data_IF_318144230540
#
_entry.id   IF_318144230540
#
_cell.length_a   1.000
_cell.length_b   1.000
_cell.length_c   1.000
_cell.angle_alpha   90.00
_cell.angle_beta   90.00
_cell.angle_gamma   90.00
#
_symmetry.space_group_name_H-M   'P 1'
#
loop_
_entity.id
_entity.type
_entity.pdbx_description
1 polymer ?
#
# COMPACT_ATOMS: atom_id res chain seq x y z
N UNK A 1 -38.39 15.04 7.29
CA UNK A 1 -37.32 13.94 7.19
C UNK A 1 -37.00 13.82 8.78
N UNK A 2 -37.57 12.75 9.67
CA UNK A 2 -37.28 12.21 10.87
C UNK A 2 -35.64 10.97 10.59
N UNK A 3 -34.48 12.02 11.03
CA UNK A 3 -33.32 11.64 11.32
C UNK A 3 -33.12 9.97 12.24
N UNK A 4 -33.10 8.97 12.45
CA UNK A 4 -32.24 8.02 13.22
C UNK A 4 -31.24 7.80 12.93
N UNK A 5 -30.36 7.85 14.16
CA UNK A 5 -29.05 7.08 14.18
C UNK A 5 -28.72 5.50 14.68
N UNK A 6 -28.20 4.28 14.62
CA UNK A 6 -28.19 3.39 15.18
C UNK A 6 -26.91 2.57 14.44
N UNK A 7 -26.38 2.38 15.90
CA UNK A 7 -24.97 1.39 15.76
C UNK A 7 -25.28 -0.01 15.92
N UNK A 8 -25.01 -1.01 14.68
CA UNK A 8 -24.71 -2.37 14.97
C UNK A 8 -23.94 -3.36 15.85
N UNK A 9 -23.16 -1.96 16.45
CA UNK A 9 -22.02 -2.46 17.85
C UNK A 9 -23.35 -2.50 19.28
N UNK A 10 -23.71 -1.81 19.27
CA UNK A 10 -24.53 -1.32 20.70
C UNK A 10 -25.87 -1.87 20.68
N UNK A 11 -26.62 -2.38 19.41
CA UNK A 11 -27.87 -2.32 19.39
C UNK A 11 -27.95 -3.68 19.15
N UNK A 12 -29.09 -4.48 19.63
CA UNK A 12 -29.54 -5.50 19.02
C UNK A 12 -31.10 -5.34 18.08
N UNK A 13 -31.53 -7.02 17.94
CA UNK A 13 -32.35 -6.72 16.87
C UNK A 13 -33.78 -6.14 17.27
N UNK A 14 -33.96 -6.01 18.50
CA UNK A 14 -35.07 -5.38 19.51
C UNK A 14 -35.45 -3.40 19.35
N UNK A 15 -34.21 -3.02 19.74
CA UNK A 15 -34.31 -1.85 18.99
C UNK A 15 -34.51 -1.40 17.67
N UNK A 16 -33.77 -2.29 17.02
CA UNK A 16 -34.35 -1.95 15.27
C UNK A 16 -36.03 -2.56 14.62
N UNK A 17 -36.52 -3.47 15.48
CA UNK A 17 -38.15 -3.49 15.84
C UNK A 17 -38.85 -2.68 16.12
N UNK A 18 -38.19 -2.08 16.83
CA UNK A 18 -38.89 -0.90 17.62
C UNK A 18 -38.87 0.57 16.63
N UNK A 19 -37.96 1.15 16.16
CA UNK A 19 -37.01 1.93 14.85
C UNK A 19 -38.38 1.56 13.74
N UNK A 20 -38.53 0.41 13.63
CA UNK A 20 -39.37 0.21 12.55
C UNK A 20 -40.59 0.35 12.13
N UNK A 21 -41.18 -0.32 13.85
CA UNK A 21 -42.78 0.02 14.29
C UNK A 21 -43.17 1.86 14.41
N UNK A 22 -42.46 2.38 15.04
CA UNK A 22 -41.96 3.45 14.78
C UNK A 22 -42.20 4.53 13.45
N UNK A 23 -41.45 4.42 12.60
CA UNK A 23 -40.94 4.46 11.28
C UNK A 23 -41.92 4.27 10.30
N UNK A 24 -42.87 3.19 10.50
CA UNK A 24 -44.29 3.14 10.27
C UNK A 24 -45.59 3.96 10.73
N UNK A 25 -45.41 4.13 11.38
CA UNK A 25 -46.24 4.71 12.15
C UNK A 25 -46.36 6.48 11.77
N UNK A 26 -45.07 6.76 11.58
CA UNK A 26 -44.87 7.75 11.25
C UNK A 26 -44.83 8.19 9.98
N UNK A 27 -44.58 7.09 9.14
CA UNK A 27 -45.28 7.09 7.23
C UNK A 27 -46.59 7.10 7.19
N UNK A 28 -47.67 6.69 8.00
CA UNK A 28 -48.93 6.90 8.22
C UNK A 28 -49.36 8.15 8.23
N UNK A 29 -47.97 8.66 8.88
CA UNK A 29 -48.74 10.79 9.08
C UNK A 29 -48.15 11.50 8.06
N UNK A 30 -47.62 10.35 7.05
CA UNK A 30 -47.09 11.31 5.49
C UNK A 30 -45.21 12.00 6.15
N UNK A 31 -44.88 11.58 7.37
CA UNK A 31 -43.15 12.30 7.74
C UNK A 31 -42.85 10.30 7.12
N UNK A 32 -41.53 10.92 6.27
CA UNK A 32 -40.66 10.19 5.79
C UNK A 32 -39.30 9.63 7.02
N UNK A 33 -38.77 8.71 7.20
CA UNK A 33 -37.27 7.81 8.08
C UNK A 33 -36.28 8.11 7.63
N UNK A 34 -35.27 8.42 7.73
CA UNK A 34 -33.90 8.18 7.34
C UNK A 34 -33.33 7.59 8.26
N UNK A 35 -32.54 5.99 8.16
CA UNK A 35 -32.01 5.25 8.94
C UNK A 35 -30.58 5.44 8.77
N UNK A 36 -29.47 5.93 9.65
CA UNK A 36 -28.47 5.72 9.10
C UNK A 36 -28.04 4.71 10.27
N UNK A 37 -27.60 3.40 9.53
CA UNK A 37 -26.87 2.14 10.04
C UNK A 37 -25.57 2.06 10.29
N UNK A 38 -24.74 2.63 11.26
CA UNK A 38 -23.56 2.24 11.62
C UNK A 38 -22.74 1.05 11.75
N UNK A 39 -21.68 0.48 11.34
CA UNK A 39 -21.07 -0.63 10.89
C UNK A 39 -21.89 -1.71 10.58
N UNK A 40 -22.66 -1.61 9.48
CA UNK A 40 -23.77 -2.68 9.20
C UNK A 40 -23.20 -4.13 8.97
N UNK A 41 -22.22 -4.39 8.99
CA UNK A 41 -21.29 -5.68 8.48
C UNK A 41 -21.40 -6.55 9.51
N UNK A 42 -21.97 -5.97 10.82
CA UNK A 42 -21.85 -6.37 12.20
C UNK A 42 -22.72 -7.38 12.05
N UNK A 43 -23.72 -6.59 11.64
CA UNK A 43 -25.41 -7.70 11.45
C UNK A 43 -24.99 -9.08 11.00
N UNK A 44 -25.90 -10.05 11.03
CA UNK A 44 -25.74 -11.22 10.79
C UNK A 44 -26.84 -11.53 9.53
N UNK A 45 -27.38 -12.33 8.92
CA UNK A 45 -27.80 -12.53 7.75
C UNK A 45 -29.21 -12.12 8.09
N UNK A 46 -29.93 -12.58 9.11
CA UNK A 46 -31.34 -12.62 9.54
C UNK A 46 -31.16 -11.55 9.95
N UNK A 47 -30.84 -10.71 10.32
CA UNK A 47 -31.15 -9.38 11.31
C UNK A 47 -30.78 -8.30 9.77
N UNK A 48 -29.67 -8.65 8.89
CA UNK A 48 -29.78 -7.92 7.17
C UNK A 48 -31.24 -7.96 6.75
N UNK A 49 -31.72 -9.38 7.02
CA UNK A 49 -33.10 -9.62 5.90
C UNK A 49 -34.51 -8.62 6.64
N UNK A 50 -34.45 -8.71 8.07
CA UNK A 50 -35.28 -7.71 8.62
C UNK A 50 -35.44 -6.22 7.99
N UNK A 51 -34.33 -5.77 7.22
CA UNK A 51 -34.50 -4.30 6.68
C UNK A 51 -35.84 -4.27 5.74
N UNK A 52 -35.18 -5.68 4.80
CA UNK A 52 -36.05 -6.01 3.52
C UNK A 52 -37.39 -4.91 3.57
N UNK A 53 -38.43 -5.61 3.93
CA UNK A 53 -40.05 -5.48 4.16
C UNK A 53 -39.81 -3.25 4.30
N UNK A 54 -38.96 -3.02 5.05
CA UNK A 54 -39.33 -1.28 5.42
C UNK A 54 -38.89 -0.61 4.43
N UNK A 55 -37.68 -1.24 3.42
CA UNK A 55 -36.47 -0.52 2.66
C UNK A 55 -37.76 -0.52 1.51
N UNK A 56 -38.31 -1.98 0.87
CA UNK A 56 -39.34 -1.96 0.04
C UNK A 56 -40.59 -1.11 -0.11
N UNK A 57 -40.91 -1.41 0.76
CA UNK A 57 -42.09 -0.33 1.17
C UNK A 57 -41.87 1.04 0.82
N UNK A 58 -40.65 1.93 1.22
CA UNK A 58 -40.18 3.27 1.17
C UNK A 58 -40.55 3.96 2.90
N UNK A 59 -40.74 3.09 3.99
CA UNK A 59 -40.73 3.09 5.13
C UNK A 59 -39.68 4.11 5.57
N UNK A 60 -38.42 3.45 5.36
CA UNK A 60 -37.29 4.09 5.68
C UNK A 60 -36.71 4.28 4.59
N UNK A 61 -35.89 5.11 4.12
CA UNK A 61 -34.18 5.20 3.27
C UNK A 61 -32.99 5.04 4.37
N UNK A 62 -32.10 3.80 3.99
CA UNK A 62 -31.57 3.13 5.07
C UNK A 62 -30.04 3.75 4.34
N UNK A 63 -29.13 4.40 5.20
CA UNK A 63 -27.64 4.91 4.52
C UNK A 63 -26.84 3.52 5.45
N UNK A 64 -26.34 2.80 5.30
CA UNK A 64 -25.68 1.53 5.86
C UNK A 64 -23.68 2.78 5.59
N UNK A 65 -23.37 2.38 6.74
CA UNK A 65 -21.52 3.17 6.81
C UNK A 65 -20.88 1.31 7.20
N UNK A 66 -19.74 1.12 6.56
CA UNK A 66 -18.78 0.45 6.53
C UNK A 66 -17.51 0.67 6.56
N UNK A 67 -16.26 0.22 6.68
CA UNK A 67 -15.34 -0.22 7.26
C UNK A 67 -14.80 -1.38 5.81
N UNK A 68 -15.53 -2.14 5.91
CA UNK A 68 -15.37 -3.56 5.59
C UNK A 68 -16.02 -3.48 3.96
N UNK A 69 -15.23 -4.24 3.16
CA UNK A 69 -16.00 -4.34 1.58
C UNK A 69 -17.21 -5.27 1.96
N UNK A 70 -18.30 -4.34 0.90
CA UNK A 70 -19.55 -4.40 1.14
C UNK A 70 -20.42 -5.60 0.59
N UNK A 71 -19.46 -5.89 -0.54
CA UNK A 71 -19.82 -7.14 -1.58
C UNK A 71 -19.86 -8.20 -0.50
N UNK A 72 -18.94 -8.51 0.75
CA UNK A 72 -18.85 -9.69 1.20
C UNK A 72 -19.51 -9.75 2.50
N UNK A 73 -19.72 -8.44 2.68
CA UNK A 73 -20.47 -8.83 4.42
C UNK A 73 -21.95 -7.83 4.29
N UNK A 74 -22.41 -7.25 3.33
CA UNK A 74 -23.57 -7.13 3.35
C UNK A 74 -24.43 -8.18 1.96
N UNK A 75 -25.79 -8.90 2.54
CA UNK A 75 -26.61 -9.52 1.75
C UNK A 75 -27.28 -8.77 0.27
N UNK A 76 -26.66 -9.83 -0.64
CA UNK A 76 -27.04 -9.52 -1.70
C UNK A 76 -28.89 -8.76 -1.89
N UNK A 77 -29.59 -9.24 -1.62
CA UNK A 77 -31.09 -8.23 -1.38
C UNK A 77 -30.80 -7.27 -0.56
N UNK A 78 -30.12 -6.45 0.31
CA UNK A 78 -30.03 -5.43 0.69
C UNK A 78 -29.21 -4.95 -0.47
N UNK A 79 -27.79 -5.19 -1.20
CA UNK A 79 -27.66 -4.32 -1.36
C UNK A 79 -27.95 -4.18 -3.24
N UNK A 80 -28.72 -4.70 -3.52
CA UNK A 80 -29.56 -4.82 -4.65
C UNK A 80 -31.12 -3.65 -4.63
N UNK A 81 -30.76 -3.21 -3.20
CA UNK A 81 -31.87 -2.21 -3.12
C UNK A 81 -30.83 -0.47 -3.15
N UNK A 82 -29.70 -0.96 -2.40
CA UNK A 82 -28.88 0.41 -1.86
C UNK A 82 -27.79 0.54 -2.79
N UNK A 83 -27.74 2.09 -3.28
CA UNK A 83 -26.36 2.68 -4.20
C UNK A 83 -25.04 2.38 -2.93
N UNK A 84 -23.64 1.66 -3.37
CA UNK A 84 -22.56 1.36 -3.12
C UNK A 84 -22.06 3.10 -3.15
N UNK A 85 -21.62 3.56 -2.49
CA UNK A 85 -20.80 5.14 -2.64
C UNK A 85 -19.20 4.15 -2.14
N UNK A 86 -18.07 4.57 -2.65
CA UNK A 86 -16.86 4.52 -1.57
C UNK A 86 -16.35 5.60 -1.42
N UNK A 87 -16.27 5.99 -0.15
CA UNK A 87 -15.01 7.23 0.31
C UNK A 87 -13.58 6.76 0.40
N UNK A 88 -13.17 7.93 0.28
CA UNK A 88 -11.48 7.57 0.04
C UNK A 88 -11.38 8.67 1.69
N UNK A 89 -10.11 8.07 1.62
CA UNK A 89 -9.40 8.73 2.82
C UNK A 89 -9.54 10.57 2.82
N UNK A 90 -9.42 11.52 3.85
CA UNK A 90 -9.04 12.69 3.41
C UNK A 90 -7.58 12.95 3.22
N UNK A 91 -7.14 14.04 2.24
CA UNK A 91 -6.21 14.26 1.93
C UNK A 91 -5.80 15.32 3.53
N UNK A 92 -4.36 15.75 3.90
CA UNK A 92 -3.99 16.50 4.93
C UNK A 92 -4.54 17.61 4.57
N UNK A 93 -4.52 18.62 2.93
CA UNK A 93 -5.38 19.69 2.90
C UNK A 93 -6.94 19.60 3.51
N UNK A 94 -7.71 18.71 3.28
CA UNK A 94 -9.00 18.82 3.58
C UNK A 94 -9.86 18.62 5.55
N UNK A 95 -8.25 17.49 5.62
CA UNK A 95 -8.30 17.51 7.42
C UNK A 95 -8.07 18.95 7.80
N UNK A 96 -6.64 19.98 7.64
CA UNK A 96 -6.59 21.02 7.87
C UNK A 96 -7.52 22.19 7.99
N UNK A 97 -8.36 22.08 6.52
CA UNK A 97 -9.54 22.67 6.61
C UNK A 97 -10.79 22.68 7.24
N UNK A 98 -11.05 21.48 7.98
CA UNK A 98 -11.91 20.94 9.11
C UNK A 98 -11.10 21.05 10.10
N UNK A 99 -10.33 21.18 10.47
CA UNK A 99 -9.36 21.52 11.78
C UNK A 99 -9.48 22.92 11.98
N UNK A 100 -9.40 23.89 10.69
CA UNK A 100 -9.42 25.27 10.66
C UNK A 100 -11.15 25.93 11.22
N UNK A 101 -12.09 25.03 10.61
CA UNK A 101 -13.17 25.30 11.08
C UNK A 101 -13.54 25.27 11.98
N UNK A 102 -12.97 24.19 12.90
CA UNK A 102 -13.42 24.03 14.62
C UNK A 102 -12.67 24.83 15.03
N UNK A 103 -11.69 25.17 14.89
CA UNK A 103 -11.09 26.36 15.59
C UNK A 103 -12.14 27.85 15.66
N UNK A 104 -12.42 27.88 14.54
CA UNK A 104 -13.21 29.39 14.14
C UNK A 104 -14.32 29.36 13.91
N UNK A 105 -14.93 28.10 14.83
CA UNK A 105 -16.71 27.84 14.50
C UNK A 105 -17.10 27.89 16.56
N UNK A 106 -17.77 29.06 16.18
CA UNK A 106 -18.15 29.64 18.02
C UNK A 106 -19.35 29.18 18.28
N UNK A 107 -19.93 28.35 18.12
CA UNK A 107 -21.54 27.89 18.28
C UNK A 107 -20.69 26.57 18.99
N UNK A 108 -20.46 25.62 17.65
CA UNK A 108 -19.85 24.08 18.07
C UNK A 108 -18.29 23.99 17.86
N UNK A 109 -17.66 25.02 17.57
CA UNK A 109 -16.26 24.44 17.83
C UNK A 109 -15.19 25.39 18.82
N UNK A 110 -14.01 25.77 18.93
CA UNK A 110 -12.96 26.24 20.01
C UNK A 110 -13.13 27.99 19.70
N UNK A 111 -13.77 28.37 19.12
CA UNK A 111 -13.87 29.84 18.59
C UNK A 111 -14.36 30.78 20.00
N UNK A 112 -15.33 29.97 20.13
CA UNK A 112 -15.82 30.60 21.48
C UNK A 112 -14.56 31.11 22.90
N UNK A 113 -14.10 30.53 23.17
CA UNK A 113 -12.82 30.55 24.18
C UNK A 113 -11.77 31.39 23.85
N UNK A 114 -11.48 31.71 22.74
CA UNK A 114 -10.44 32.46 22.18
C UNK A 114 -9.08 32.25 22.40
N UNK A 115 -9.32 30.50 22.42
CA UNK A 115 -8.14 29.90 21.73
C UNK A 115 -7.77 29.99 20.49
N UNK A 116 -6.22 30.04 19.91
CA UNK A 116 -6.01 29.99 19.04
C UNK A 116 -5.34 28.65 18.57
N UNK A 117 -4.57 28.75 17.80
CA UNK A 117 -3.66 27.65 17.13
C UNK A 117 -2.69 28.25 16.23
N UNK A 118 -1.55 27.05 16.17
CA UNK A 118 -0.26 27.76 15.54
C UNK A 118 -0.58 26.63 14.02
N UNK A 119 0.21 27.71 12.84
CA UNK A 119 -0.22 26.51 11.35
C UNK A 119 0.55 25.71 11.78
N UNK A 120 1.68 25.64 11.82
CA UNK A 120 2.58 24.42 12.16
C UNK A 120 1.62 23.21 13.40
N UNK A 121 1.06 23.42 14.03
CA UNK A 121 0.52 22.58 15.31
C UNK A 121 -0.86 21.92 14.35
N UNK A 122 -1.54 22.80 13.49
CA UNK A 122 -2.72 22.13 12.77
C UNK A 122 -2.29 21.14 11.62
N UNK A 123 -0.94 22.13 10.72
CA UNK A 123 -0.79 20.91 9.78
C UNK A 123 0.00 19.76 10.55
N UNK A 124 1.16 19.62 11.56
CA UNK A 124 1.05 18.39 11.90
C UNK A 124 0.16 17.29 12.77
N UNK A 125 -1.13 17.90 13.15
CA UNK A 125 -2.62 17.61 13.47
C UNK A 125 -3.16 16.48 12.02
N UNK A 126 -3.30 16.97 11.17
CA UNK A 126 -3.49 16.87 9.97
C UNK A 126 -3.40 15.78 9.17
N UNK A 127 -1.42 16.07 9.64
CA UNK A 127 -0.96 15.09 8.86
C UNK A 127 -0.68 13.73 9.57
N UNK A 128 -0.87 13.65 10.79
CA UNK A 128 -0.89 12.38 11.95
C UNK A 128 -2.08 11.96 11.92
N UNK A 129 -3.32 12.86 11.31
CA UNK A 129 -4.56 12.09 10.80
C UNK A 129 -4.84 10.86 10.43
N UNK A 130 -3.76 11.09 9.75
CA UNK A 130 -4.12 9.59 8.41
C UNK A 130 -5.35 9.30 7.78
N UNK A 131 -5.56 11.01 6.93
CA UNK A 131 -7.36 10.68 6.59
C UNK A 131 -8.37 10.46 7.28
N UNK A 132 -8.45 10.47 9.05
CA UNK A 132 -9.23 10.61 9.67
C UNK A 132 -9.56 11.91 10.26
N UNK A 133 -10.78 12.34 10.25
CA UNK A 133 -10.63 13.60 10.63
C UNK A 133 -11.46 13.84 12.06
N UNK A 134 -12.17 12.80 12.10
CA UNK A 134 -12.54 12.02 13.82
C UNK A 134 -11.24 11.82 14.90
N UNK A 135 -9.80 11.70 14.11
CA UNK A 135 -8.91 11.03 14.80
C UNK A 135 -8.24 12.54 15.13
N UNK A 136 -8.23 13.59 14.16
CA UNK A 136 -7.36 15.10 14.30
C UNK A 136 -8.40 15.80 15.14
N UNK A 137 -9.93 15.78 15.11
CA UNK A 137 -10.63 16.57 16.02
C UNK A 137 -10.75 16.24 17.68
N UNK A 138 -10.88 14.69 17.82
CA UNK A 138 -10.33 14.46 19.03
C UNK A 138 -9.07 14.82 19.61
N UNK A 139 -7.96 14.58 18.55
CA UNK A 139 -6.83 15.51 19.29
C UNK A 139 -6.84 16.79 19.40
N UNK A 140 -7.00 17.32 18.44
CA UNK A 140 -7.20 18.94 19.09
C UNK A 140 -8.25 19.09 20.29
N UNK A 141 -9.10 18.67 20.47
CA UNK A 141 -9.69 18.51 21.88
C UNK A 141 -9.13 18.36 22.92
N UNK A 142 -8.10 17.47 22.99
CA UNK A 142 -7.61 16.83 24.05
C UNK A 142 -6.23 17.96 23.64
N UNK A 143 -5.84 18.25 23.11
CA UNK A 143 -5.36 19.89 23.23
C UNK A 143 -5.38 21.25 23.41
N UNK A 144 -6.65 21.38 23.51
CA UNK A 144 -7.46 22.78 23.61
C UNK A 144 -7.94 22.46 25.38
N UNK A 145 -8.21 20.92 25.62
CA UNK A 145 -8.15 20.25 27.23
C UNK A 145 -6.92 20.67 27.48
N UNK A 146 -5.54 20.46 27.20
CA UNK A 146 -4.33 20.55 27.85
C UNK A 146 -3.91 22.31 28.24
N UNK A 147 -4.40 22.80 27.13
CA UNK A 147 -4.33 24.15 27.01
C UNK A 147 -4.99 24.82 27.80
N UNK A 148 -5.69 24.29 28.54
CA UNK A 148 -6.69 25.38 29.83
C UNK A 148 -6.44 24.57 31.57
N UNK A 149 -5.14 24.20 31.26
CA UNK A 149 -4.68 24.00 32.70
C UNK A 149 -4.60 25.33 33.69
N UNK A 150 -4.78 25.03 35.02
CA UNK A 150 -4.70 26.67 35.48
C UNK A 150 -3.49 26.66 36.16
N UNK A 151 -2.22 27.21 35.69
CA UNK A 151 -1.21 27.44 36.32
C UNK A 151 -1.47 29.71 35.98
N UNK A 152 -2.38 29.99 37.00
CA UNK A 152 -1.92 31.48 37.72
C UNK A 152 -1.40 32.77 36.52
N UNK A 153 -2.73 32.72 35.65
CA UNK A 153 -2.70 34.12 35.12
C UNK A 153 -3.55 33.73 33.81
N UNK A 154 -4.48 34.03 33.72
CA UNK A 154 -5.54 34.54 32.75
C UNK A 154 -4.89 35.45 31.60
N UNK A 155 -3.96 34.89 31.06
CA UNK A 155 -3.65 35.41 29.45
C UNK A 155 -4.70 35.27 28.47
N UNK A 156 -5.17 36.32 28.17
CA UNK A 156 -6.25 36.23 26.94
C UNK A 156 -5.77 35.45 25.99
N UNK A 157 -4.43 35.10 25.58
CA UNK A 157 -4.26 34.25 24.61
C UNK A 157 -3.85 32.96 24.93
N UNK A 158 -4.53 31.95 25.22
CA UNK A 158 -4.03 30.47 24.81
C UNK A 158 -3.83 30.45 23.50
N UNK A 159 -2.82 29.51 22.94
CA UNK A 159 -2.12 29.07 21.74
C UNK A 159 -2.19 27.45 21.91
N UNK A 160 -2.60 26.54 20.98
CA UNK A 160 -2.75 25.34 20.92
C UNK A 160 -0.78 25.27 20.14
N UNK A 161 0.34 25.27 20.69
CA UNK A 161 1.29 25.00 19.79
C UNK A 161 1.23 23.39 19.54
N UNK A 162 2.19 23.13 19.40
CA UNK A 162 3.13 21.74 18.72
C UNK A 162 3.59 20.99 19.88
N UNK A 163 3.86 21.20 20.98
CA UNK A 163 4.58 20.78 21.62
C UNK A 163 3.03 19.99 22.54
N UNK A 164 2.40 20.74 22.74
CA UNK A 164 0.67 20.64 23.34
C UNK A 164 0.10 19.45 22.18
N UNK A 165 -0.17 19.39 21.15
CA UNK A 165 -0.04 18.67 20.54
C UNK A 165 0.42 17.42 20.43
N UNK A 166 1.39 17.67 20.20
CA UNK A 166 2.62 16.09 20.72
C UNK A 166 2.26 15.70 22.11
N UNK A 167 2.04 16.44 22.66
CA UNK A 167 2.02 16.04 24.31
C UNK A 167 0.15 15.12 24.34
N UNK A 168 -0.50 15.85 23.57
CA UNK A 168 -2.02 15.29 23.32
C UNK A 168 -2.20 13.86 22.57
N UNK A 169 -1.06 14.08 21.64
CA UNK A 169 -0.61 12.36 20.87
C UNK A 169 0.46 11.56 21.68
N UNK A 170 0.88 11.99 22.67
CA UNK A 170 2.30 11.00 23.44
C UNK A 170 3.21 10.84 22.33
N UNK A 171 3.38 11.54 21.54
CA UNK A 171 4.55 11.08 20.66
C UNK A 171 5.47 12.45 20.16
N UNK A 172 6.58 12.34 20.91
CA UNK A 172 8.09 13.41 20.31
C UNK A 172 7.51 13.93 19.00
N UNK A 173 7.62 15.09 18.60
CA UNK A 173 8.48 15.62 17.06
C UNK A 173 9.64 14.57 16.70
N UNK A 174 9.50 14.29 15.99
CA UNK A 174 10.29 14.07 14.67
C UNK A 174 9.71 14.96 13.45
N UNK A 175 10.73 15.85 13.27
CA UNK A 175 10.32 16.55 12.22
C UNK A 175 10.06 15.48 10.98
N UNK A 176 9.29 15.45 9.94
CA UNK A 176 8.67 14.19 8.98
C UNK A 176 7.99 15.51 7.87
N UNK A 177 8.10 15.87 7.04
CA UNK A 177 8.25 16.51 6.05
C UNK A 177 7.44 15.53 5.40
N UNK A 178 6.35 14.85 5.00
CA UNK A 178 5.73 13.31 3.89
C UNK A 178 5.94 14.43 2.27
N UNK A 179 5.90 15.61 2.19
CA UNK A 179 6.17 16.22 0.73
C UNK A 179 7.61 16.67 0.85
N UNK A 180 8.28 16.71 1.34
CA UNK A 180 9.48 17.65 1.52
C UNK A 180 11.03 16.99 1.23
N UNK A 181 11.93 17.41 1.18
CA UNK A 181 13.16 16.45 0.65
C UNK A 181 13.91 15.74 1.85
N UNK A 182 13.37 15.74 3.15
CA UNK A 182 14.02 15.02 3.88
C UNK A 182 13.12 13.71 3.67
N UNK A 183 12.18 13.13 3.51
CA UNK A 183 11.34 11.97 3.09
C UNK A 183 12.40 11.06 2.38
N UNK A 184 12.81 11.69 1.00
CA UNK A 184 13.96 11.36 0.14
C UNK A 184 15.10 11.13 0.39
N UNK A 185 15.52 12.14 1.54
CA UNK A 185 16.99 11.79 2.02
C UNK A 185 16.83 10.55 2.84
N UNK A 186 15.67 10.29 3.78
CA UNK A 186 15.48 9.02 4.75
C UNK A 186 15.36 7.96 4.03
N UNK A 187 14.51 7.91 2.85
CA UNK A 187 14.45 6.61 2.11
C UNK A 187 16.26 6.19 1.28
N UNK A 188 16.09 7.36 0.49
CA UNK A 188 17.91 7.22 -0.17
C UNK A 188 18.99 6.73 0.73
N UNK A 189 18.96 6.94 1.95
CA UNK A 189 19.73 6.73 2.73
C UNK A 189 19.53 4.98 3.32
N UNK A 190 18.03 5.08 3.45
CA UNK A 190 18.06 3.55 3.34
C UNK A 190 18.43 2.26 2.54
N UNK A 191 18.02 2.97 1.41
CA UNK A 191 18.21 1.93 0.25
C UNK A 191 19.94 1.98 0.17
N UNK A 192 20.65 3.19 0.57
CA UNK A 192 22.06 3.22 0.09
C UNK A 192 22.17 1.93 1.29
N UNK A 193 22.60 2.34 2.82
CA UNK A 193 23.05 1.22 3.37
C UNK A 193 22.56 -0.34 3.18
N UNK A 194 21.27 -0.61 2.90
CA UNK A 194 21.44 -1.87 2.31
C UNK A 194 21.98 -2.60 0.94
N UNK A 195 22.31 -1.25 0.32
CA UNK A 195 23.31 -1.47 -1.04
C UNK A 195 24.43 -1.64 -0.50
N UNK A 196 25.41 -1.08 0.56
CA UNK A 196 26.24 -0.96 1.36
C UNK A 196 26.76 -1.71 2.11
N UNK A 197 25.66 -2.70 2.48
CA UNK A 197 25.69 -4.15 3.26
C UNK A 197 25.74 -3.74 4.73
N UNK A 198 25.29 -2.48 4.98
CA UNK A 198 25.17 -2.25 6.37
C UNK A 198 23.77 -2.34 7.35
N UNK A 199 23.99 -3.78 7.85
CA UNK A 199 22.61 -3.73 8.47
C UNK A 199 22.35 -3.23 9.74
N UNK A 200 23.12 -2.55 10.02
CA UNK A 200 22.60 -1.65 11.47
C UNK A 200 22.20 -0.67 11.07
N UNK A 201 22.75 0.47 10.33
CA UNK A 201 22.55 2.13 9.59
C UNK A 201 20.97 1.67 9.17
N UNK A 202 20.70 0.03 8.10
CA UNK A 202 19.26 0.00 7.37
C UNK A 202 18.45 -0.34 8.87
N UNK A 203 18.74 -0.64 9.69
CA UNK A 203 17.46 -0.75 10.84
C UNK A 203 17.53 0.82 11.29
N UNK A 204 18.50 1.66 11.72
CA UNK A 204 18.20 2.73 12.00
C UNK A 204 17.25 3.81 11.31
N UNK A 205 17.30 3.60 9.76
CA UNK A 205 16.73 4.46 8.89
C UNK A 205 15.43 3.76 9.07
N UNK A 206 14.75 2.38 8.54
CA UNK A 206 13.85 1.74 8.67
C UNK A 206 13.10 2.22 10.27
N UNK A 207 13.75 2.33 10.92
CA UNK A 207 13.09 2.83 12.82
C UNK A 207 12.68 4.05 12.57
N UNK A 208 13.79 5.09 11.83
CA UNK A 208 13.35 7.00 11.57
C UNK A 208 11.87 6.79 10.65
N UNK A 209 11.99 6.19 9.83
CA UNK A 209 10.93 6.10 8.82
C UNK A 209 9.55 5.51 9.36
N UNK A 210 9.49 4.22 10.47
CA UNK A 210 8.54 3.79 11.03
C UNK A 210 8.13 5.20 12.13
N UNK A 211 9.08 6.00 13.23
CA UNK A 211 8.51 6.41 14.31
C UNK A 211 8.32 7.84 13.47
N UNK A 212 8.51 8.01 12.15
CA UNK A 212 7.78 9.00 11.68
C UNK A 212 6.41 8.91 10.85
N UNK A 213 6.32 8.16 10.45
CA UNK A 213 4.73 7.59 10.10
C UNK A 213 5.24 7.39 8.61
N UNK A 214 6.06 7.28 7.94
CA UNK A 214 6.21 6.62 6.87
C UNK A 214 5.17 5.20 6.29
N UNK A 215 4.50 5.38 5.44
CA UNK A 215 3.96 4.07 4.96
C UNK A 215 4.92 2.98 4.83
N UNK A 216 4.87 1.83 5.67
CA UNK A 216 5.39 0.98 5.49
C UNK A 216 5.41 0.20 4.45
N UNK A 217 4.27 -0.06 3.30
CA UNK A 217 4.38 -0.86 1.90
C UNK A 217 4.67 0.29 1.30
N UNK A 218 5.29 1.33 1.27
CA UNK A 218 6.37 2.20 0.49
C UNK A 218 7.95 1.62 1.09
N UNK A 219 8.11 1.07 2.40
CA UNK A 219 9.50 0.68 2.27
C UNK A 219 9.50 -0.50 2.32
N UNK A 220 8.38 -1.35 1.83
CA UNK A 220 8.15 -2.61 1.42
C UNK A 220 8.60 -2.59 0.37
N UNK A 221 8.01 -2.07 -0.74
CA UNK A 221 7.86 -1.90 -2.27
C UNK A 221 9.54 -1.41 -2.81
N UNK A 222 10.17 -0.90 -1.92
CA UNK A 222 11.60 -0.25 -2.29
C UNK A 222 12.40 -1.45 -1.97
N UNK A 223 12.25 -2.46 -0.64
CA UNK A 223 12.65 -3.31 -0.62
C UNK A 223 12.60 -4.10 -1.44
N UNK A 224 12.19 -4.66 -2.17
CA UNK A 224 11.41 -5.68 -3.52
C UNK A 224 12.32 -5.54 -5.01
N UNK A 225 12.61 -4.16 -4.41
CA UNK A 225 13.28 -3.45 -6.13
C UNK A 225 14.68 -3.88 -5.73
N UNK A 226 15.13 -3.14 -4.76
CA UNK A 226 16.34 -3.48 -4.16
C UNK A 226 16.82 -4.84 -4.15
N UNK A 227 15.87 -5.91 -3.89
CA UNK A 227 15.92 -7.50 -3.74
C UNK A 227 16.53 -7.84 -5.26
N UNK A 228 16.01 -7.18 -6.26
CA UNK A 228 16.20 -7.27 -7.70
C UNK A 228 17.62 -6.62 -8.30
N UNK A 229 17.37 -5.08 -8.03
CA UNK A 229 18.75 -4.05 -8.27
C UNK A 229 19.84 -4.79 -7.97
N UNK A 230 20.41 -4.95 -6.79
CA UNK A 230 21.22 -4.94 -6.17
C UNK A 230 21.50 -5.76 -5.36
N UNK A 231 20.98 -7.35 -5.00
CA UNK A 231 21.11 -8.44 -4.78
C UNK A 231 21.16 -9.44 -6.26
N UNK A 232 20.09 -9.51 -6.74
CA UNK A 232 19.29 -9.98 -8.04
C UNK A 232 19.72 -11.75 -8.16
N UNK A 233 20.47 -11.97 -8.78
CA UNK A 233 21.09 -13.77 -8.94
C UNK A 233 21.97 -14.17 -8.23
N UNK A 234 23.11 -12.84 -7.22
CA UNK A 234 24.07 -13.03 -6.14
C UNK A 234 22.99 -14.16 -4.79
N UNK A 235 22.12 -13.78 -4.68
CA UNK A 235 21.11 -14.63 -3.91
C UNK A 235 20.09 -14.37 -4.48
N UNK A 236 19.42 -15.44 -5.27
CA UNK A 236 17.89 -15.81 -5.82
C UNK A 236 16.56 -15.24 -4.71
N UNK A 237 16.98 -15.79 -3.57
CA UNK A 237 15.74 -15.60 -2.23
C UNK A 237 15.55 -14.61 -1.74
N UNK A 238 16.27 -13.68 -2.26
CA UNK A 238 16.04 -11.86 -1.46
C UNK A 238 15.08 -11.55 -2.14
N UNK A 239 14.77 -11.96 -3.75
CA UNK A 239 13.02 -11.56 -3.60
C UNK A 239 11.97 -12.08 -3.43
N UNK A 240 11.82 -13.26 -2.95
CA UNK A 240 11.21 -14.37 -2.34
C UNK A 240 10.94 -13.54 -1.17
N UNK A 241 12.19 -13.08 -0.11
CA UNK A 241 12.51 -12.99 1.20
C UNK A 241 11.53 -11.40 1.70
N UNK A 242 11.82 -10.53 0.67
CA UNK A 242 11.11 -8.84 0.36
C UNK A 242 9.65 -9.25 0.11
N UNK A 243 9.19 -10.03 -0.99
CA UNK A 243 7.49 -10.59 -0.94
C UNK A 243 6.89 -11.01 0.06
N UNK A 244 7.65 -12.28 0.89
CA UNK A 244 7.11 -12.45 1.60
C UNK A 244 7.18 -11.43 3.20
N UNK A 245 8.01 -10.64 3.31
CA UNK A 245 7.55 -9.58 4.33
C UNK A 245 6.67 -8.70 4.10
N UNK A 246 6.44 -8.13 2.53
CA UNK A 246 5.04 -7.57 2.12
C UNK A 246 3.92 -8.03 2.68
N UNK A 247 3.68 -10.00 2.32
CA UNK A 247 2.27 -10.44 2.37
C UNK A 247 2.53 -10.60 4.11
N UNK A 248 3.60 -11.17 4.84
CA UNK A 248 3.20 -11.19 6.13
C UNK A 248 2.69 -9.57 6.94
N UNK A 249 3.19 -8.67 6.15
CA UNK A 249 3.09 -7.31 6.81
C UNK A 249 1.44 -6.74 6.41
N UNK A 250 0.66 -7.04 5.44
CA UNK A 250 -0.34 -7.10 4.92
C UNK A 250 -1.11 -7.81 5.81
N UNK A 251 -1.02 -9.11 6.52
CA UNK A 251 -1.86 -10.01 7.23
C UNK A 251 -1.62 -9.54 8.61
N UNK A 252 -0.28 -8.86 9.37
CA UNK A 252 -0.44 -8.47 10.71
C UNK A 252 -0.71 -6.73 11.05
N UNK A 253 0.02 -6.23 10.00
CA UNK A 253 -0.14 -4.78 9.82
C UNK A 253 0.91 -4.29 11.20
N UNK A 254 0.53 -2.43 11.72
CA UNK A 254 1.81 -2.46 12.58
C UNK A 254 1.08 -2.35 13.94
N UNK A 255 1.97 -2.42 15.08
CA UNK A 255 2.98 -2.54 15.40
C UNK A 255 3.59 -3.55 15.25
N UNK A 256 3.23 -4.92 15.13
CA UNK A 256 3.92 -6.43 14.89
C UNK A 256 4.44 -6.42 13.72
N UNK A 257 4.17 -6.08 12.85
CA UNK A 257 4.74 -5.72 11.37
C UNK A 257 6.25 -5.69 11.28
N UNK A 258 6.60 -4.42 11.87
CA UNK A 258 8.14 -4.14 12.02
C UNK A 258 9.13 -5.13 12.47
N UNK A 259 8.21 -6.00 12.75
CA UNK A 259 9.58 -7.30 13.50
C UNK A 259 9.67 -7.98 11.99
N UNK A 260 8.67 -7.70 10.96
CA UNK A 260 8.83 -8.77 9.66
C UNK A 260 9.44 -8.14 8.67
N UNK A 261 9.57 -6.47 9.12
CA UNK A 261 10.32 -5.28 8.06
C UNK A 261 11.53 -5.70 8.68
N UNK A 262 12.00 -5.39 9.63
CA UNK A 262 13.29 -5.45 10.47
C UNK A 262 14.09 -7.00 10.05
N UNK A 263 13.33 -8.07 9.90
CA UNK A 263 13.99 -9.86 9.66
C UNK A 263 14.21 -8.89 7.89
N UNK A 264 13.44 -8.98 7.20
CA UNK A 264 13.94 -8.58 5.74
C UNK A 264 14.88 -7.73 5.68
N UNK A 265 15.16 -6.71 6.30
CA UNK A 265 15.93 -5.73 6.37
C UNK A 265 17.48 -6.35 6.80
N UNK A 266 17.61 -6.91 7.34
CA UNK A 266 18.53 -7.31 8.17
C UNK A 266 19.14 -8.69 7.01
N UNK A 267 18.03 -9.48 6.52
CA UNK A 267 18.94 -10.34 5.44
C UNK A 267 19.02 -9.55 4.13
N UNK A 268 18.66 -8.42 3.67
CA UNK A 268 18.87 -8.13 2.44
C UNK A 268 20.02 -7.40 2.34
N UNK A 269 20.48 -6.54 3.55
CA UNK A 269 21.82 -6.00 4.00
C UNK A 269 22.97 -7.24 3.91
N UNK A 270 22.81 -8.01 4.52
CA UNK A 270 23.83 -9.18 4.79
C UNK A 270 23.83 -9.89 3.16
N UNK A 271 22.97 -10.15 2.36
CA UNK A 271 22.83 -10.97 1.15
C UNK A 271 24.15 -10.20 0.06
N UNK A 272 24.69 -11.46 -0.61
CA UNK A 272 25.26 -11.47 -1.65
C UNK A 272 25.58 -9.96 -2.30
N UNK A 273 25.80 -9.07 -3.03
CA UNK A 273 25.25 -8.10 -4.09
C UNK A 273 25.65 -8.98 -5.45
N UNK A 274 24.74 -8.22 -6.11
CA UNK A 274 24.84 -8.16 -7.95
C UNK A 274 23.98 -7.12 -8.32
N UNK A 275 24.16 -6.46 -9.03
CA UNK A 275 23.81 -5.60 -10.00
C UNK A 275 23.50 -6.19 -11.68
N UNK A 276 24.13 -7.25 -12.14
CA UNK A 276 23.96 -8.04 -13.32
C UNK A 276 23.23 -8.54 -13.73
N UNK A 277 21.74 -8.89 -13.13
CA UNK A 277 20.49 -8.81 -14.17
C UNK A 277 20.00 -7.16 -14.41
N UNK A 278 19.85 -6.18 -13.30
CA UNK A 278 19.48 -4.88 -13.45
C UNK A 278 20.49 -4.28 -14.93
N UNK A 279 21.76 -4.50 -14.78
CA UNK A 279 22.59 -3.82 -15.84
C UNK A 279 21.90 -5.04 -17.00
N UNK A 280 22.13 -6.05 -17.33
CA UNK A 280 21.48 -6.58 -18.44
C UNK A 280 20.48 -6.23 -18.82
N UNK A 281 19.78 -6.41 -18.38
CA UNK A 281 17.79 -5.89 -18.80
C UNK A 281 18.33 -4.44 -19.39
N UNK A 282 18.73 -3.57 -18.53
CA UNK A 282 18.84 -1.85 -19.33
C UNK A 282 19.56 -1.68 -20.32
N UNK A 283 20.83 -2.76 -21.03
CA UNK A 283 21.64 -3.27 -22.15
C UNK A 283 21.10 -3.27 -22.76
N UNK A 284 20.05 -4.40 -23.31
CA UNK A 284 19.15 -5.27 -23.83
C UNK A 284 18.07 -3.89 -24.47
N UNK A 285 17.48 -3.36 -23.19
CA UNK A 285 16.52 -2.50 -23.57
C UNK A 285 16.94 -1.03 -24.77
N UNK A 286 18.25 -0.82 -24.39
CA UNK A 286 18.87 0.17 -24.79
C UNK A 286 19.23 -0.07 -26.25
N UNK A 287 19.81 -1.33 -26.21
CA UNK A 287 20.20 -1.91 -27.53
C UNK A 287 18.84 -2.13 -28.69
N UNK A 288 17.39 -2.54 -28.18
CA UNK A 288 16.23 -2.45 -28.83
C UNK A 288 15.64 -1.19 -28.94
N UNK A 289 15.72 -0.27 -28.41
CA UNK A 289 15.87 1.76 -28.37
C UNK A 289 16.63 1.58 -29.98
N UNK A 290 17.91 1.11 -29.91
CA UNK A 290 19.50 1.78 -30.98
C UNK A 290 18.90 0.66 -32.48
N UNK A 291 18.41 -0.41 -32.51
CA UNK A 291 18.57 -1.38 -33.24
C UNK A 291 16.90 -1.67 -34.08
N UNK A 292 15.88 -1.07 -33.53
CA UNK A 292 14.62 -1.53 -33.53
C UNK A 292 13.99 -2.99 -33.57
N UNK A 293 12.99 -3.04 -34.06
CA UNK A 293 12.51 -4.59 -33.81
C UNK A 293 12.97 -5.04 -34.91
N UNK A 294 14.29 -5.51 -34.45
CA UNK A 294 14.64 -6.61 -35.52
C UNK A 294 14.01 -7.92 -35.51
N UNK A 295 13.98 -8.90 -37.06
CA UNK A 295 13.08 -9.69 -37.09
C UNK A 295 13.69 -11.25 -36.25
N UNK A 296 12.51 -11.74 -35.62
CA UNK A 296 12.64 -12.52 -34.91
C UNK A 296 12.91 -13.82 -35.97
N UNK A 297 14.68 -14.89 -36.16
CA UNK A 297 14.60 -15.65 -36.85
C UNK A 297 13.69 -16.55 -36.85
N UNK A 298 14.17 -17.20 -38.04
CA UNK A 298 12.64 -17.89 -38.39
C UNK A 298 12.58 -19.55 -37.77
N UNK A 299 13.69 -19.90 -37.09
CA UNK A 299 14.22 -21.11 -36.64
C UNK A 299 13.30 -20.96 -35.41
N UNK A 300 13.35 -20.18 -34.59
CA UNK A 300 12.66 -19.60 -32.93
C UNK A 300 11.33 -19.30 -33.36
N UNK A 301 10.71 -19.17 -34.81
CA UNK A 301 9.55 -18.36 -34.78
C UNK A 301 8.17 -19.80 -34.38
N UNK A 302 6.98 -19.32 -33.60
CA UNK A 302 6.24 -20.82 -34.12
C UNK A 302 5.51 -20.65 -34.85
N UNK A 303 4.87 -21.62 -35.69
CA UNK A 303 4.74 -21.97 -36.60
C UNK A 303 3.36 -22.68 -36.61
N UNK A 304 2.17 -21.96 -36.48
CA UNK A 304 1.06 -23.29 -35.65
C UNK A 304 0.14 -23.81 -36.95
N UNK A 305 0.03 -22.43 -37.97
CA UNK A 305 -0.99 -22.56 -39.12
C UNK A 305 0.46 -23.19 -40.37
N UNK A 306 -0.44 -24.03 -41.39
CA UNK A 306 -0.17 -24.83 -42.33
C UNK A 306 0.77 -23.94 -43.44
N UNK A 307 0.35 -22.66 -43.36
CA UNK A 307 1.22 -21.37 -44.44
C UNK A 307 2.23 -21.41 -43.96
N UNK A 308 2.39 -21.53 -42.64
CA UNK A 308 3.55 -20.59 -41.45
C UNK A 308 4.86 -21.67 -41.62
N UNK A 309 4.27 -23.18 -41.60
CA UNK A 309 5.08 -23.93 -41.73
C UNK A 309 5.50 -24.23 -43.27
N UNK A 310 5.04 -23.94 -44.52
CA UNK A 310 5.65 -23.74 -45.61
C UNK A 310 6.33 -22.58 -46.37
N UNK A 311 6.34 -21.21 -45.17
CA UNK A 311 6.98 -20.30 -45.29
C UNK A 311 8.07 -20.44 -44.34
N UNK A 312 8.44 -21.45 -43.84
CA UNK A 312 9.73 -22.08 -43.25
C UNK A 312 9.64 -21.82 -41.67
N UNK A 313 8.67 -21.48 -41.37
CA UNK A 313 8.77 -20.65 -39.39
C UNK A 313 9.10 -22.30 -38.90
N UNK A 314 9.74 -22.01 -38.12
CA UNK A 314 10.13 -23.38 -36.80
C UNK A 314 11.05 -23.78 -37.43
N UNK A 315 11.26 -23.22 -38.87
CA UNK A 315 12.53 -24.84 -39.84
C UNK A 315 13.97 -24.65 -39.25
N UNK A 316 14.26 -25.88 -39.01
CA UNK A 316 15.46 -26.22 -38.28
C UNK A 316 15.51 -25.48 -36.42
N UNK A 317 14.61 -25.42 -36.11
CA UNK A 317 14.49 -25.41 -34.54
C UNK A 317 15.16 -26.69 -34.05
N UNK A 318 15.92 -26.76 -33.25
CA UNK A 318 16.24 -27.53 -32.77
C UNK A 318 15.99 -27.52 -30.88
N UNK A 319 15.28 -28.49 -30.85
CA UNK A 319 14.97 -29.27 -29.43
C UNK A 319 15.46 -29.31 -28.31
N UNK A 320 15.83 -28.22 -27.34
CA UNK A 320 16.94 -28.67 -25.89
C UNK A 320 16.61 -30.26 -25.49
N UNK A 321 15.32 -31.21 -25.16
CA UNK A 321 15.59 -31.81 -24.88
C UNK A 321 15.81 -32.93 -25.63
N UNK A 322 15.87 -33.05 -26.76
CA UNK A 322 16.24 -33.82 -28.19
C UNK A 322 17.79 -34.14 -27.50
N UNK A 323 18.81 -33.52 -27.09
CA UNK A 323 20.19 -33.16 -27.05
C UNK A 323 20.27 -34.09 -25.74
N UNK A 324 21.74 -34.39 -25.99
CA UNK A 324 22.45 -35.12 -24.90
C UNK A 324 22.29 -33.65 -23.96
N UNK A 325 22.13 -34.38 -22.28
CA UNK A 325 22.32 -33.16 -21.37
C UNK A 325 20.94 -31.84 -21.29
N UNK A 326 20.20 -31.99 -22.32
CA UNK A 326 19.25 -31.41 -22.89
C UNK A 326 19.53 -29.90 -23.43
N UNK A 327 20.46 -29.95 -24.00
CA UNK A 327 21.04 -28.66 -24.31
C UNK A 327 21.18 -28.80 -25.96
N UNK A 328 20.87 -27.66 -26.73
CA UNK A 328 21.01 -27.64 -28.90
C UNK A 328 21.92 -26.62 -28.97
N UNK A 329 22.44 -25.90 -27.92
CA UNK A 329 23.97 -24.69 -28.46
C UNK A 329 23.02 -24.05 -29.32
N UNK A 330 21.75 -24.11 -29.72
CA UNK A 330 21.25 -23.22 -30.61
C UNK A 330 21.59 -21.50 -30.68
N UNK A 331 21.99 -20.65 -31.01
CA UNK A 331 21.43 -19.31 -30.95
C UNK A 331 19.63 -18.61 -31.20
N UNK A 332 19.81 -17.83 -30.22
CA UNK A 332 17.90 -17.35 -30.20
C UNK A 332 17.95 -16.12 -31.03
N UNK A 333 19.02 -15.24 -30.63
CA UNK A 333 19.48 -13.95 -30.74
C UNK A 333 18.76 -13.58 -32.49
N UNK A 334 18.68 -12.66 -33.14
CA UNK A 334 18.40 -12.10 -34.32
C UNK A 334 20.35 -11.73 -35.11
N UNK A 335 20.47 -12.15 -35.99
CA UNK A 335 21.42 -12.70 -36.70
C UNK A 335 22.55 -11.18 -36.08
N UNK A 336 22.15 -9.67 -36.31
CA UNK A 336 22.62 -8.85 -36.35
C UNK A 336 23.11 -8.68 -34.99
N UNK A 337 22.08 -9.32 -33.77
CA UNK A 337 22.83 -9.22 -32.57
C UNK A 337 24.07 -11.10 -31.92
N UNK A 338 24.06 -11.22 -33.32
CA UNK A 338 25.06 -12.66 -32.75
C UNK A 338 26.65 -12.73 -32.03
N UNK A 339 26.14 -13.27 -31.12
CA UNK A 339 27.05 -13.12 -29.87
C UNK A 339 27.75 -12.26 -28.89
N UNK A 340 26.33 -11.67 -28.93
CA UNK A 340 26.52 -10.15 -28.12
C UNK A 340 26.07 -10.98 -26.74
N UNK A 341 25.96 -10.48 -25.63
CA UNK A 341 26.15 -10.53 -24.02
C UNK A 341 25.76 -9.89 -23.28
N UNK A 342 24.16 -9.48 -23.20
CA UNK A 342 23.87 -8.71 -21.80
C UNK A 342 23.56 -8.74 -20.63
N UNK A 343 24.04 -10.48 -20.14
CA UNK A 343 24.27 -11.07 -18.81
C UNK A 343 25.41 -10.92 -18.27
N UNK A 344 25.98 -10.77 -17.70
CA UNK A 344 27.57 -10.66 -17.50
C UNK A 344 27.09 -10.94 -16.01
N UNK A 345 27.07 -12.14 -15.40
CA UNK A 345 27.48 -12.64 -13.82
C UNK A 345 28.70 -11.94 -13.06
N UNK A 346 28.51 -11.21 -12.06
CA UNK A 346 29.89 -11.22 -10.89
C UNK A 346 30.69 -11.54 -10.31
N UNK A 347 29.95 -13.51 -10.13
CA UNK A 347 30.14 -14.41 -9.17
C UNK A 347 30.05 -14.50 -8.14
N UNK A 348 29.56 -13.41 -7.22
CA UNK A 348 29.21 -13.13 -5.59
C UNK A 348 28.24 -14.22 -5.50
N UNK A 349 28.36 -14.64 -4.15
CA UNK A 349 27.17 -15.75 -4.10
C UNK A 349 26.87 -16.97 -5.42
N UNK A 350 25.24 -17.18 -5.38
CA UNK A 350 24.85 -17.85 -6.34
C UNK A 350 25.54 -17.65 -7.78
N UNK A 351 25.64 -16.34 -8.07
CA UNK A 351 26.01 -16.21 -9.29
C UNK A 351 27.22 -17.60 -9.50
N UNK A 352 28.59 -17.93 -9.06
CA UNK A 352 29.48 -18.72 -8.79
C UNK A 352 28.89 -19.66 -9.70
N UNK A 353 27.77 -20.44 -9.36
CA UNK A 353 27.37 -21.48 -10.02
C UNK A 353 26.36 -21.39 -11.53
N UNK A 354 26.10 -19.80 -11.86
CA UNK A 354 25.48 -19.08 -12.67
C UNK A 354 26.94 -19.39 -13.69
N UNK A 355 27.68 -18.66 -13.26
CA UNK A 355 29.19 -18.85 -13.93
C UNK A 355 29.68 -20.19 -14.55
N UNK A 356 29.88 -21.28 -13.40
CA UNK A 356 29.67 -22.47 -13.75
C UNK A 356 28.87 -22.97 -15.33
N UNK A 357 27.75 -22.86 -14.67
CA UNK A 357 26.67 -23.38 -15.76
C UNK A 357 26.66 -22.88 -16.92
N UNK A 358 27.17 -21.18 -16.96
CA UNK A 358 27.61 -20.74 -18.75
C UNK A 358 28.38 -21.25 -19.12
N UNK A 359 29.46 -21.02 -18.23
CA UNK A 359 31.19 -22.12 -18.95
C UNK A 359 30.64 -22.88 -19.54
N UNK A 360 30.07 -24.05 -18.47
CA UNK A 360 29.61 -25.37 -18.97
C UNK A 360 29.35 -25.46 -20.69
N UNK A 361 27.83 -24.79 -20.71
CA UNK A 361 26.98 -24.72 -21.90
C UNK A 361 27.84 -24.04 -22.66
N UNK A 362 28.35 -22.92 -22.36
CA UNK A 362 30.07 -22.69 -23.91
C UNK A 362 30.54 -23.52 -24.40
N UNK A 363 31.31 -24.15 -23.09
CA UNK A 363 31.98 -25.90 -23.92
C UNK A 363 31.92 -26.38 -24.42
N UNK A 364 30.48 -26.91 -24.59
CA UNK A 364 29.07 -27.50 -25.03
C UNK A 364 29.24 -27.62 -26.58
N UNK A 365 28.55 -25.87 -26.78
CA UNK A 365 28.59 -25.11 -27.84
C UNK A 365 29.60 -25.20 -29.09
N UNK A 366 30.73 -25.71 -28.34
CA UNK A 366 32.18 -25.24 -29.01
C UNK A 366 32.71 -26.71 -29.40
N UNK A 367 32.11 -27.80 -28.65
CA UNK A 367 31.61 -29.20 -29.36
C UNK A 367 30.74 -29.57 -30.02
N UNK A 368 30.73 -29.61 -31.54
CA UNK A 368 29.54 -30.05 -32.06
C UNK A 368 29.92 -31.95 -32.01
N UNK A 369 28.39 -32.42 -31.41
CA UNK A 369 28.12 -33.66 -31.82
C UNK A 369 28.48 -34.35 -32.56
#
# INVERSE_FOLDING_TARGET
MRFVFFSAILSGVKEIREIFREAEACAIRGQRTLLFVDEIHRFNKSQQDAFLPYVEKGVVTIIGATTENPSFEVIAPLLSRCRVLTLQQLEPAAILDILNQAMTDTERGLGKPGLTATGEALDFLANQADGDARKALNTLEVAAGLTSTPLSNREKNASITLEIVQEALQKKALLYDKGGEEHYNVISAFIKALRGSDPDAALYWLARMLETGEDPLFILRRMIILASEDIGNADPRALQVAVSALQAFQMIGMPEGRITLGQAVTYLATAPKSNASYVGINSALAEVRNSGALPVPLHVRNAPTRLMKELGYGKGYQYAHDYDDGYAGQDCLPERLAGRKFYQPRGHGYEKNIIERMEWLKSRKDKPS
#
